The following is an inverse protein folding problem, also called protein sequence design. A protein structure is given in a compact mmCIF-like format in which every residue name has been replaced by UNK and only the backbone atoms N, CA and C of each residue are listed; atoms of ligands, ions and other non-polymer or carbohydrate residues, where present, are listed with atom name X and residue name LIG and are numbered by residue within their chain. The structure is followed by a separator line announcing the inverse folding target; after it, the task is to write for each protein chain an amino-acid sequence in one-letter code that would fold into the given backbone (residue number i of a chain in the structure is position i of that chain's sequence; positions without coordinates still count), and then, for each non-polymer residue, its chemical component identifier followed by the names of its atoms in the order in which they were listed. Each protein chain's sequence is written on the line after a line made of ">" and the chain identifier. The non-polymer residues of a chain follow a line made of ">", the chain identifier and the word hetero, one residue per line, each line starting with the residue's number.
data_IF_908668230092
#
_entry.id   IF_908668230092
#
_cell.length_a   1.000
_cell.length_b   1.000
_cell.length_c   1.000
_cell.angle_alpha   90.00
_cell.angle_beta   90.00
_cell.angle_gamma   90.00
#
_symmetry.space_group_name_H-M   'P 1'
#
loop_
_entity.id
_entity.type
_entity.pdbx_description
1 polymer ?
#
# COMPACT_ATOMS: atom_id res chain seq x y z
N UNK A 1 -15.90 -5.29 -10.05
CA UNK A 1 -14.83 -5.81 -10.16
C UNK A 1 -13.78 -4.76 -10.82
N UNK A 2 -14.18 -4.98 -11.79
CA UNK A 2 -12.36 -4.46 -13.01
C UNK A 2 -12.79 -2.96 -12.73
N UNK A 3 -13.54 -1.99 -13.05
CA UNK A 3 -13.96 -0.75 -13.10
C UNK A 3 -14.05 -0.16 -11.74
N UNK A 4 -14.64 -0.62 -10.32
CA UNK A 4 -13.98 -0.48 -9.54
C UNK A 4 -12.86 -0.59 -8.75
N UNK A 5 -12.14 -1.42 -9.28
CA UNK A 5 -10.48 -1.45 -8.52
C UNK A 5 -10.01 -0.73 -9.74
N UNK A 6 -10.29 -0.16 -10.80
CA UNK A 6 -9.25 0.53 -11.85
C UNK A 6 -10.00 2.23 -11.21
N UNK A 7 -11.03 2.37 -10.83
CA UNK A 7 -11.36 3.71 -10.49
C UNK A 7 -10.63 3.85 -8.61
N UNK A 8 -10.49 2.51 -7.77
CA UNK A 8 -9.68 3.13 -6.81
C UNK A 8 -8.53 2.80 -6.92
N UNK A 9 -7.65 2.31 -7.72
CA UNK A 9 -5.97 2.67 -7.97
C UNK A 9 -6.28 4.22 -8.54
N UNK A 10 -6.58 4.39 -8.61
CA UNK A 10 -6.85 6.37 -9.80
C UNK A 10 -7.15 7.44 -8.68
N UNK A 11 -7.47 6.85 -7.55
CA UNK A 11 -8.60 8.23 -6.32
C UNK A 11 -7.63 9.09 -5.72
N UNK A 12 -7.92 10.41 -5.48
CA UNK A 12 -6.73 11.04 -4.72
C UNK A 12 -7.77 11.84 -3.49
N UNK A 13 -8.67 10.82 -3.22
CA UNK A 13 -9.14 10.57 -1.88
C UNK A 13 -8.27 9.71 -1.06
N UNK A 14 -7.41 8.94 -1.17
CA UNK A 14 -6.35 7.95 -0.21
C UNK A 14 -5.38 7.99 -0.83
N UNK A 15 -5.04 8.55 -2.27
CA UNK A 15 -3.38 8.80 -2.74
C UNK A 15 -2.95 9.71 -3.17
N UNK A 16 -1.69 10.35 -3.24
CA UNK A 16 -1.23 11.52 -3.84
C UNK A 16 -1.16 10.93 -5.66
N UNK A 17 -0.67 12.46 -6.23
CA UNK A 17 -0.49 12.24 -7.56
C UNK A 17 0.35 11.41 -8.29
N UNK A 18 1.57 10.94 -7.13
CA UNK A 18 2.51 9.78 -7.19
C UNK A 18 2.23 8.43 -7.39
N UNK A 19 0.79 8.28 -6.83
CA UNK A 19 -0.17 6.96 -6.71
C UNK A 19 0.48 6.67 -5.11
N UNK A 20 1.28 6.87 -4.00
CA UNK A 20 1.24 6.44 -2.94
C UNK A 20 0.12 6.65 -1.80
N UNK A 21 -0.33 6.07 -1.77
CA UNK A 21 -1.48 5.96 -0.35
C UNK A 21 -1.21 6.88 1.23
N UNK A 22 -1.92 7.62 0.94
CA UNK A 22 -1.78 9.02 2.15
C UNK A 22 -2.82 8.62 3.30
N UNK A 23 -3.45 7.84 3.42
CA UNK A 23 -4.57 6.88 4.48
C UNK A 23 -3.97 6.58 5.71
N UNK A 24 -4.46 7.54 6.85
CA UNK A 24 -3.23 6.61 8.08
C UNK A 24 -2.13 7.33 8.44
N UNK A 25 -1.62 8.32 7.92
CA UNK A 25 -0.33 9.48 7.57
C UNK A 25 -0.34 10.48 8.28
N UNK A 26 -1.85 10.88 9.13
CA UNK A 26 -1.70 12.35 9.49
C UNK A 26 -1.95 11.65 11.48
N UNK A 27 -1.97 13.30 11.91
CA UNK A 27 -1.91 13.42 12.88
C UNK A 27 -0.43 12.96 13.96
N UNK A 28 -0.45 12.57 15.43
CA UNK A 28 0.41 11.92 16.10
C UNK A 28 0.52 10.05 15.80
N UNK A 29 1.90 9.91 14.91
CA UNK A 29 2.45 9.04 14.27
C UNK A 29 2.73 7.93 15.36
N UNK A 30 2.51 8.58 16.73
CA UNK A 30 3.15 7.50 17.91
C UNK A 30 1.57 6.68 18.85
N UNK A 31 0.40 7.36 18.03
CA UNK A 31 -0.84 6.69 18.40
C UNK A 31 -1.64 6.30 17.60
N UNK A 32 -1.49 4.57 18.03
CA UNK A 32 -2.56 3.61 17.34
C UNK A 32 -3.83 4.05 16.81
N UNK A 33 -4.28 3.82 15.84
CA UNK A 33 -5.53 4.15 15.41
C UNK A 33 -6.28 3.04 14.04
N UNK A 34 -7.33 3.01 14.06
CA UNK A 34 -8.09 2.07 12.90
C UNK A 34 -7.22 2.75 11.61
N UNK A 35 -7.16 3.50 11.14
CA UNK A 35 -6.89 4.33 10.27
C UNK A 35 -5.71 4.24 9.73
N UNK A 36 -4.63 3.63 10.73
CA UNK A 36 -3.21 3.23 10.47
C UNK A 36 -3.51 1.86 9.60
N UNK A 37 -4.30 0.81 9.81
CA UNK A 37 -4.17 -0.51 9.03
C UNK A 37 -5.05 0.08 7.83
N UNK A 38 -5.85 0.87 7.36
CA UNK A 38 -6.98 0.57 6.62
C UNK A 38 -6.07 0.28 5.15
N UNK A 39 -4.90 0.92 4.91
CA UNK A 39 -4.29 0.94 3.63
C UNK A 39 -3.75 -0.51 3.42
N UNK A 40 -3.66 -1.13 4.46
CA UNK A 40 -3.17 -2.19 4.57
C UNK A 40 -4.82 -3.50 3.84
N UNK A 41 -5.27 -3.11 4.11
CA UNK A 41 -6.69 -4.04 4.21
C UNK A 41 -6.82 -3.32 2.58
N UNK A 42 -6.44 -2.21 2.38
CA UNK A 42 -6.98 -2.63 0.53
C UNK A 42 -6.02 -2.46 0.09
N UNK A 43 -4.85 -3.09 0.21
CA UNK A 43 -3.91 -3.35 -0.39
C UNK A 43 -3.83 -5.08 -0.60
N UNK A 44 -4.48 -5.58 0.59
CA UNK A 44 -4.56 -6.98 0.44
C UNK A 44 -6.16 -7.34 -0.17
N UNK A 45 -6.88 -6.40 -0.47
CA UNK A 45 -7.95 -6.43 -1.19
C UNK A 45 -7.84 -6.50 -2.46
N UNK A 46 -6.66 -5.82 -3.06
CA UNK A 46 -6.62 -6.02 -4.49
C UNK A 46 -5.40 -7.25 -4.46
N UNK A 47 -4.93 -7.32 -3.84
CA UNK A 47 -3.88 -8.56 -3.85
C UNK A 47 -5.43 -9.86 -4.02
N UNK A 48 -6.05 -10.34 -2.97
CA UNK A 48 -7.32 -11.06 -3.43
C UNK A 48 -7.78 -11.13 -5.31
N UNK A 49 -8.08 -10.10 -5.69
CA UNK A 49 -8.50 -9.28 -6.81
C UNK A 49 -7.92 -9.98 -8.44
N UNK A 50 -6.51 -9.81 -7.60
CA UNK A 50 -5.33 -10.07 -8.69
C UNK A 50 -4.87 -11.79 -8.79
N UNK A 51 -5.22 -12.21 -7.77
CA UNK A 51 -5.14 -13.66 -7.74
C UNK A 51 -6.41 -14.42 -8.49
N UNK A 52 -7.77 -13.77 -8.13
CA UNK A 52 -8.53 -14.17 -9.00
C UNK A 52 -8.84 -13.77 -10.71
N UNK A 53 -8.12 -12.67 -10.82
CA UNK A 53 -8.14 -12.02 -12.37
C UNK A 53 -7.17 -12.63 -13.46
N UNK A 54 -7.23 -14.25 -13.02
CA UNK A 54 -6.06 -14.94 -14.06
C UNK A 54 -6.53 -14.77 -15.59
N UNK A 55 -7.31 -14.29 -16.23
CA UNK A 55 -7.75 -14.60 -17.59
C UNK A 55 -7.60 -12.78 -17.84
N UNK A 56 -7.41 -11.81 -17.12
CA UNK A 56 -7.24 -10.30 -17.24
C UNK A 56 -5.74 -9.79 -17.01
N UNK A 57 -4.87 -9.89 -18.14
CA UNK A 57 -3.82 -9.94 -18.04
C UNK A 57 -3.80 -8.52 -18.13
N UNK A 58 -4.27 -7.01 -18.67
CA UNK A 58 -4.28 -5.82 -18.09
C UNK A 58 -4.57 -5.52 -17.05
N UNK A 59 -5.36 -6.10 -16.39
CA UNK A 59 -6.43 -6.02 -15.15
C UNK A 59 -5.15 -6.51 -14.16
N UNK A 60 -4.41 -7.57 -14.31
CA UNK A 60 -2.78 -7.90 -13.49
C UNK A 60 -1.90 -7.20 -13.54
N UNK A 61 -1.57 -6.33 -14.58
CA UNK A 61 -1.12 -5.53 -14.98
C UNK A 61 -1.05 -4.32 -13.89
N UNK A 62 -2.59 -3.57 -14.08
CA UNK A 62 -2.82 -2.47 -13.47
C UNK A 62 -2.38 -2.71 -11.86
N UNK A 63 -3.08 -3.53 -11.00
CA UNK A 63 -2.90 -4.05 -9.54
C UNK A 63 -1.40 -4.34 -9.45
N UNK A 64 -0.67 -4.78 -10.29
CA UNK A 64 0.86 -5.04 -10.26
C UNK A 64 1.64 -3.90 -9.98
N UNK A 65 1.49 -2.78 -11.00
CA UNK A 65 2.18 -1.39 -10.86
C UNK A 65 1.80 -0.87 -9.93
N UNK A 66 0.33 -0.80 -9.06
CA UNK A 66 -0.25 0.11 -8.15
C UNK A 66 0.75 -0.72 -7.03
N UNK A 67 0.43 -2.08 -6.61
CA UNK A 67 1.69 -2.70 -6.02
C UNK A 67 3.13 -2.08 -5.75
N UNK A 68 3.80 -2.17 -7.02
CA UNK A 68 4.92 -1.71 -6.90
C UNK A 68 5.23 -0.22 -6.77
N UNK A 69 4.26 0.65 -6.94
CA UNK A 69 4.29 2.05 -6.50
C UNK A 69 4.54 1.96 -4.67
N UNK A 70 3.58 1.14 -4.18
CA UNK A 70 3.68 1.25 -2.49
C UNK A 70 4.85 0.34 -2.16
N UNK A 71 5.19 -0.36 -2.70
CA UNK A 71 6.04 -1.57 -2.64
C UNK A 71 7.96 -0.72 -2.27
N UNK A 72 7.94 0.40 -3.85
CA UNK A 72 8.69 0.84 -3.78
C UNK A 72 9.27 2.34 -2.74
N UNK A 73 7.95 2.69 -2.59
CA UNK A 73 7.82 3.92 -1.36
C UNK A 73 8.09 3.45 0.12
N UNK A 74 7.89 2.19 0.55
CA UNK A 74 8.34 1.49 1.46
C UNK A 74 9.74 1.22 1.98
N UNK A 75 10.14 0.93 1.19
CA UNK A 75 11.74 0.71 0.68
C UNK A 75 12.51 1.86 0.27
N UNK A 76 12.08 2.55 -0.36
CA UNK A 76 13.12 3.91 -0.45
C UNK A 76 13.07 5.22 0.61
N UNK A 77 11.75 5.43 0.97
CA UNK A 77 11.32 6.43 1.45
C UNK A 77 10.67 6.71 2.68
N UNK A 78 10.39 5.05 2.96
CA UNK A 78 9.91 4.70 4.53
C UNK A 78 10.71 3.60 5.26
N UNK A 79 12.01 3.50 5.27
CA UNK A 79 12.53 2.31 5.53
C UNK A 79 14.04 2.51 6.26
N UNK A 80 14.36 1.76 7.19
CA UNK A 80 15.68 2.29 7.47
C UNK A 80 16.56 0.57 6.99
N UNK A 81 16.19 0.15 6.00
CA UNK A 81 16.38 -1.38 5.98
C UNK A 81 15.98 -2.30 6.95
N UNK A 82 15.58 -2.52 8.12
CA UNK A 82 15.31 -3.14 9.34
C UNK A 82 13.50 -3.41 9.47
N UNK A 83 13.17 -2.03 9.23
CA UNK A 83 11.46 -1.26 9.67
C UNK A 83 11.54 -0.73 8.87
N UNK A 84 9.71 -0.37 8.97
CA UNK A 84 9.48 0.29 8.02
C UNK A 84 8.42 1.58 8.63
N UNK A 85 8.30 2.59 8.24
CA UNK A 85 7.24 3.62 8.71
C UNK A 85 5.94 3.56 8.62
N UNK A 86 5.12 4.34 9.19
CA UNK A 86 3.71 4.58 8.94
C UNK A 86 3.82 5.29 7.54
N UNK A 87 4.30 6.64 7.30
CA UNK A 87 4.43 7.43 6.70
C UNK A 87 5.33 6.96 5.33
N UNK A 88 4.02 6.49 4.24
CA UNK A 88 5.12 5.83 2.98
C UNK A 88 5.71 7.22 2.14
N UNK A 89 4.88 8.20 2.21
CA UNK A 89 6.19 9.55 1.27
C UNK A 89 7.24 9.63 1.74
N UNK A 90 7.71 9.05 3.29
CA UNK A 90 8.86 9.47 4.28
C UNK A 90 9.04 10.59 4.53
N UNK A 91 10.11 11.17 4.70
CA UNK A 91 11.40 10.54 5.12
C UNK A 91 10.81 9.47 6.61
N UNK A 92 11.35 8.38 6.44
CA UNK A 92 11.26 7.17 7.63
C UNK A 92 11.05 7.68 8.70
N UNK A 93 9.70 7.84 9.72
CA UNK A 93 9.27 8.42 10.95
C UNK A 93 9.49 7.86 12.51
N UNK A 94 10.75 6.46 12.09
CA UNK A 94 10.88 5.35 13.32
C UNK A 94 9.72 4.31 13.37
N UNK A 95 10.14 3.51 13.78
CA UNK A 95 9.20 2.15 14.12
C UNK A 95 7.93 2.39 15.11
N UNK A 96 7.39 1.70 14.56
CA UNK A 96 5.73 1.55 15.02
C UNK A 96 5.13 0.25 14.31
N UNK A 97 5.04 -0.30 15.71
CA UNK A 97 3.92 -1.75 15.54
C UNK A 97 2.62 -1.92 14.47
N UNK A 98 2.27 -0.81 14.28
CA UNK A 98 0.89 -0.47 13.12
C UNK A 98 1.75 -0.02 11.96
N UNK A 99 2.92 0.54 11.96
CA UNK A 99 3.81 0.84 10.65
C UNK A 99 4.65 -0.28 10.27
N UNK A 100 5.12 -0.95 11.05
CA UNK A 100 5.40 -2.95 10.42
C UNK A 100 4.34 -3.45 10.27
N UNK A 101 2.86 -3.94 10.80
CA UNK A 101 2.08 -4.39 10.39
C UNK A 101 1.44 -3.89 8.76
N UNK A 102 1.20 -2.91 8.66
CA UNK A 102 0.68 -2.03 7.22
C UNK A 102 1.95 -2.28 5.96
N UNK A 103 2.79 -2.94 6.49
CA UNK A 103 4.25 -2.96 5.21
C UNK A 103 3.93 -4.25 4.84
N UNK A 104 2.76 -5.38 5.70
CA UNK A 104 2.79 -6.83 5.78
C UNK A 104 1.99 -6.81 4.21
N UNK A 105 1.17 -6.51 3.99
CA UNK A 105 -0.14 -6.46 3.30
C UNK A 105 0.80 -5.87 2.04
N UNK A 106 1.41 -5.00 1.88
CA UNK A 106 2.09 -4.85 0.97
C UNK A 106 3.57 -5.88 0.30
N UNK A 107 4.08 -5.86 1.23
CA UNK A 107 4.91 -7.42 0.96
C UNK A 107 4.83 -7.97 0.45
N UNK A 108 3.56 -8.78 1.27
CA UNK A 108 3.01 -10.30 0.76
C UNK A 108 2.13 -10.09 -0.68
N UNK A 109 1.33 -8.48 -1.00
CA UNK A 109 0.84 -8.67 -2.16
C UNK A 109 2.21 -8.34 -3.34
N UNK A 110 2.92 -7.65 -2.97
CA UNK A 110 4.38 -7.50 -4.06
C UNK A 110 5.02 -9.15 -4.22
N UNK A 111 5.23 -9.81 -3.44
CA UNK A 111 5.92 -11.15 -3.60
C UNK A 111 5.03 -12.11 -4.47
N UNK A 112 3.88 -11.94 -4.01
CA UNK A 112 2.33 -12.65 -5.50
C UNK A 112 2.08 -11.98 -6.35
N UNK A 113 2.35 -10.94 -7.11
CA UNK A 113 2.36 -9.99 -7.96
C UNK A 113 3.47 -10.07 -8.93
N UNK A 114 4.47 -10.61 -8.33
CA UNK A 114 6.14 -10.57 -9.33
C UNK A 114 6.30 -11.67 -9.48
#
# INVERSE_FOLDING_TARGET
>A
MTETASAAVKSYQWQGEDGIITEGQDGNLNTNNDARGFKAIFIRGFHEVFQRSIANTNFRILIHSYVDVQYNALLDLASNGTSYGVVWHGPYNGPTVWGQNAALDVMIAAVGAN
#
